data_IF_731320253613
#
_entry.id   IF_731320253613
#
_cell.length_a   1.000
_cell.length_b   1.000
_cell.length_c   1.000
_cell.angle_alpha   90.00
_cell.angle_beta   90.00
_cell.angle_gamma   90.00
#
_symmetry.space_group_name_H-M   'P 1'
#
loop_
_entity.id
_entity.type
_entity.pdbx_description
1 polymer ?
#
# COMPACT_ATOMS: atom_id res chain seq x y z
N UNK A 1 -12.75 -6.78 -6.55
CA UNK A 1 -11.35 -6.69 -5.33
C UNK A 1 -11.95 -5.92 -4.15
N UNK A 2 -11.56 -6.61 -3.16
CA UNK A 2 -11.95 -6.91 -1.73
C UNK A 2 -10.70 -5.91 -1.07
N UNK A 3 -11.35 -5.02 -0.45
CA UNK A 3 -9.72 -3.93 0.52
C UNK A 3 -10.40 -4.84 1.85
N UNK A 4 -9.51 -4.82 2.42
CA UNK A 4 -9.25 -5.09 4.33
C UNK A 4 -8.46 -3.96 4.62
N UNK A 5 -8.82 -3.06 5.67
CA UNK A 5 -8.45 -1.76 6.10
C UNK A 5 -8.71 -2.24 7.62
N UNK A 6 -7.00 -1.68 8.52
CA UNK A 6 -7.80 -1.12 9.93
C UNK A 6 -8.89 -0.33 10.18
N UNK A 7 -8.47 0.13 11.70
CA UNK A 7 -9.10 1.59 12.12
C UNK A 7 -8.63 2.59 12.50
N UNK A 8 -7.46 2.27 11.70
CA UNK A 8 -6.75 3.61 11.25
C UNK A 8 -7.24 4.92 11.18
N UNK A 9 -6.54 6.28 11.72
CA UNK A 9 -7.34 7.34 11.65
C UNK A 9 -7.64 7.81 10.23
N UNK A 10 -6.90 7.38 9.44
CA UNK A 10 -6.69 7.66 7.82
C UNK A 10 -7.82 6.43 7.10
N UNK A 11 -8.10 5.63 7.78
CA UNK A 11 -9.53 4.93 7.24
C UNK A 11 -10.21 5.02 7.99
N UNK A 12 -10.92 6.38 9.27
CA UNK A 12 -12.19 6.70 9.12
C UNK A 12 -12.24 5.78 10.71
N UNK A 13 -11.37 5.33 11.23
CA UNK A 13 -11.59 4.69 12.94
C UNK A 13 -12.06 5.72 13.27
N UNK A 14 -12.21 7.28 13.32
CA UNK A 14 -12.78 7.86 14.56
C UNK A 14 -13.76 8.50 13.85
N UNK A 15 -14.37 8.59 12.64
CA UNK A 15 -15.23 9.05 11.50
C UNK A 15 -16.08 8.09 10.55
N UNK A 16 -17.38 7.73 11.19
CA UNK A 16 -18.26 6.90 10.45
C UNK A 16 -18.47 8.04 9.15
N UNK A 17 -18.71 8.91 8.86
CA UNK A 17 -18.97 9.27 7.89
C UNK A 17 -17.52 9.24 6.21
N UNK A 18 -16.46 9.73 7.28
CA UNK A 18 -15.29 8.97 6.35
C UNK A 18 -15.25 7.12 5.69
N UNK A 19 -15.99 6.72 6.66
CA UNK A 19 -15.62 5.05 6.21
C UNK A 19 -16.92 5.31 4.72
N UNK A 20 -18.01 5.56 5.50
CA UNK A 20 -19.07 5.84 4.66
C UNK A 20 -18.97 6.25 2.89
N UNK A 21 -17.70 7.48 2.64
CA UNK A 21 -17.66 8.00 1.84
C UNK A 21 -16.23 7.43 1.09
N UNK A 22 -15.34 6.69 1.90
CA UNK A 22 -14.26 5.66 1.40
C UNK A 22 -15.17 4.46 0.76
N UNK A 23 -16.03 3.72 1.60
CA UNK A 23 -16.96 2.57 0.49
C UNK A 23 -17.43 3.15 -0.42
N UNK A 24 -18.14 4.29 -0.21
CA UNK A 24 -18.78 5.32 -1.97
C UNK A 24 -17.91 5.04 -3.14
N UNK A 25 -16.61 5.97 -2.73
CA UNK A 25 -15.32 5.90 -3.67
C UNK A 25 -14.80 4.64 -4.32
N UNK A 26 -14.53 3.43 -3.25
CA UNK A 26 -14.28 2.23 -3.61
C UNK A 26 -15.48 1.14 -4.60
N UNK A 27 -16.40 1.40 -4.24
CA UNK A 27 -17.60 1.00 -5.33
C UNK A 27 -17.60 1.40 -6.39
N UNK A 28 -17.31 2.60 -6.80
CA UNK A 28 -17.15 3.22 -7.99
C UNK A 28 -15.92 2.79 -8.44
N UNK A 29 -15.39 2.11 -8.12
CA UNK A 29 -14.10 1.50 -9.03
C UNK A 29 -14.49 -0.17 -9.27
N UNK A 30 -15.56 -0.90 -8.49
CA UNK A 30 -15.80 -1.99 -8.60
C UNK A 30 -15.34 -2.49 -7.37
N UNK A 31 -14.48 -2.32 -6.50
CA UNK A 31 -14.32 -2.64 -5.26
C UNK A 31 -14.70 -2.32 -3.84
N UNK A 32 -15.27 -3.31 -3.07
CA UNK A 32 -15.31 -3.25 -1.80
C UNK A 32 -14.62 -2.97 -0.71
N UNK A 33 -14.76 -2.65 0.75
CA UNK A 33 -13.66 -1.99 1.88
C UNK A 33 -14.68 -2.82 2.55
N UNK A 34 -13.70 -3.56 3.17
CA UNK A 34 -14.02 -4.11 4.62
C UNK A 34 -13.20 -3.51 5.63
N UNK A 35 -13.55 -3.29 7.09
CA UNK A 35 -12.89 -3.04 8.25
C UNK A 35 -12.75 -4.39 8.89
N UNK A 36 -11.50 -4.58 9.48
CA UNK A 36 -11.33 -5.82 10.42
C UNK A 36 -12.16 -5.43 11.65
N UNK A 37 -12.29 -6.93 12.64
CA UNK A 37 -12.95 -6.67 13.34
C UNK A 37 -11.84 -5.95 14.53
N UNK A 38 -12.82 -5.19 15.16
CA UNK A 38 -11.86 -4.09 16.44
C UNK A 38 -11.54 -5.43 17.61
N UNK A 39 -10.49 -5.81 18.02
CA UNK A 39 -9.86 -6.58 18.97
C UNK A 39 -9.37 -7.87 18.38
N UNK A 40 -9.18 -7.92 17.35
CA UNK A 40 -8.94 -9.44 16.65
C UNK A 40 -7.48 -8.87 15.86
N UNK A 41 -6.17 -9.46 16.40
CA UNK A 41 -5.08 -9.09 16.44
C UNK A 41 -4.23 -10.07 15.69
N UNK A 42 -5.00 -11.30 15.45
CA UNK A 42 -5.20 -12.45 14.65
C UNK A 42 -5.50 -12.08 13.06
N UNK A 43 -6.36 -11.40 12.46
CA UNK A 43 -6.78 -10.72 11.27
C UNK A 43 -5.47 -9.35 10.69
N UNK A 44 -4.61 -8.97 11.52
CA UNK A 44 -3.42 -8.09 11.59
C UNK A 44 -2.35 -8.68 11.36
N UNK A 45 -2.22 -9.83 11.77
CA UNK A 45 -0.86 -10.97 11.82
C UNK A 45 -0.11 -10.46 10.53
N UNK A 46 -1.04 -10.84 9.49
CA UNK A 46 0.23 -10.59 8.55
C UNK A 46 0.57 -9.12 7.85
N UNK A 47 -0.33 -8.11 8.38
CA UNK A 47 0.23 -6.46 8.42
C UNK A 47 1.06 -6.34 9.07
N UNK A 48 1.40 -6.55 10.73
CA UNK A 48 2.76 -6.48 11.13
C UNK A 48 3.34 -7.21 10.74
N UNK A 49 3.71 -7.93 10.42
CA UNK A 49 4.30 -8.98 9.69
C UNK A 49 5.59 -8.02 8.46
N UNK A 50 3.95 -7.54 7.69
CA UNK A 50 4.85 -6.63 6.50
C UNK A 50 5.12 -5.04 7.15
N UNK A 51 4.48 -4.44 8.15
CA UNK A 51 5.30 -3.43 8.54
C UNK A 51 7.02 -3.28 9.26
N UNK A 52 7.10 -4.56 10.21
CA UNK A 52 8.66 -5.06 10.66
C UNK A 52 8.96 -5.33 9.19
N UNK A 53 8.48 -5.94 8.42
CA UNK A 53 9.52 -6.28 7.22
C UNK A 53 10.28 -4.95 6.46
N UNK A 54 9.11 -3.93 6.58
CA UNK A 54 9.56 -2.72 5.78
C UNK A 54 10.36 -1.96 6.58
N UNK A 55 10.43 -2.10 7.92
CA UNK A 55 11.08 -1.25 8.74
C UNK A 55 12.85 -1.91 8.86
N UNK A 56 13.00 -3.11 8.42
CA UNK A 56 14.39 -4.12 8.92
C UNK A 56 14.60 -3.81 7.35
N UNK A 57 14.34 -4.15 5.87
CA UNK A 57 14.71 -3.94 4.86
C UNK A 57 14.42 -2.97 4.15
N UNK A 58 13.85 -2.40 4.22
CA UNK A 58 13.38 -0.44 3.81
C UNK A 58 13.84 0.21 4.44
N UNK A 59 13.44 0.73 5.84
CA UNK A 59 13.34 2.35 6.46
C UNK A 59 14.96 2.16 7.16
N UNK A 60 15.17 0.88 7.90
CA UNK A 60 16.48 0.83 8.82
C UNK A 60 17.61 0.91 8.12
N UNK A 61 18.01 0.54 6.75
CA UNK A 61 19.11 0.39 6.25
C UNK A 61 19.37 1.60 5.39
N UNK A 62 18.14 2.41 4.86
CA UNK A 62 17.71 3.34 4.21
C UNK A 62 17.48 4.97 4.27
N UNK A 63 16.81 5.28 5.67
CA UNK A 63 16.44 6.18 5.81
C UNK A 63 17.78 7.13 6.19
N UNK A 64 18.53 7.04 6.52
CA UNK A 64 19.92 8.12 6.65
C UNK A 64 20.36 8.69 5.16
N UNK A 65 19.90 7.75 4.30
CA UNK A 65 20.55 8.38 2.60
C UNK A 65 19.40 8.99 2.31
N UNK A 66 17.99 9.16 2.25
CA UNK A 66 16.83 9.39 2.23
C UNK A 66 17.28 11.15 2.94
N UNK A 67 17.06 11.99 1.85
CA UNK A 67 17.41 13.43 2.56
C UNK A 67 15.97 14.18 1.91
N UNK A 68 14.94 14.09 0.72
CA UNK A 68 13.70 14.39 0.65
C UNK A 68 12.48 13.57 -0.10
N UNK A 69 11.65 13.86 -0.01
CA UNK A 69 10.28 12.86 -0.26
C UNK A 69 10.53 12.84 -1.42
N UNK A 70 11.23 13.07 -2.31
CA UNK A 70 11.67 12.70 -3.66
C UNK A 70 12.48 11.19 -3.62
N UNK A 71 13.15 11.32 -2.84
CA UNK A 71 14.41 10.30 -2.33
C UNK A 71 14.03 9.06 -1.85
N UNK A 72 12.79 9.91 -0.90
CA UNK A 72 11.80 8.71 -0.24
C UNK A 72 11.04 7.73 -1.70
N UNK A 73 10.26 8.70 -2.55
CA UNK A 73 9.66 8.04 -3.53
C UNK A 73 10.22 7.10 -4.78
N UNK A 74 11.45 7.75 -4.63
CA UNK A 74 12.61 6.68 -5.73
C UNK A 74 13.18 5.32 -4.97
N UNK A 75 13.71 5.71 -4.05
CA UNK A 75 13.99 4.52 -3.19
C UNK A 75 12.77 3.54 -3.29
N UNK A 76 11.57 3.77 -2.24
CA UNK A 76 10.70 3.13 -2.38
C UNK A 76 9.91 2.70 -3.47
N UNK A 77 10.04 2.87 -4.85
CA UNK A 77 9.94 2.58 -5.99
C UNK A 77 10.59 1.75 -6.22
N UNK A 78 12.01 1.58 -6.10
CA UNK A 78 12.71 0.64 -6.67
C UNK A 78 12.98 -0.55 -5.55
N UNK A 79 12.91 -0.45 -4.48
CA UNK A 79 12.62 -1.15 -3.28
C UNK A 79 11.13 -2.46 -3.75
N UNK A 80 9.59 -1.32 -3.93
CA UNK A 80 9.00 -2.33 -4.34
C UNK A 80 8.66 -3.10 -5.58
N UNK A 81 9.94 -2.91 -6.63
CA UNK A 81 9.87 -3.27 -7.99
C UNK A 81 10.58 -4.68 -7.64
N UNK A 82 12.37 -4.60 -6.59
CA UNK A 82 12.69 -5.57 -5.74
C UNK A 82 11.95 -6.61 -5.03
N UNK A 83 11.14 -6.01 -4.08
CA UNK A 83 10.47 -7.21 -3.38
C UNK A 83 9.53 -8.05 -4.15
N UNK A 84 8.68 -7.56 -5.01
CA UNK A 84 7.75 -8.01 -6.03
C UNK A 84 8.56 -9.04 -7.24
N UNK A 85 9.59 -8.49 -7.55
CA UNK A 85 10.07 -9.11 -8.92
C UNK A 85 11.28 -9.71 -9.10
N UNK A 86 12.47 -9.68 -7.56
CA UNK A 86 13.37 -10.31 -7.72
C UNK A 86 13.42 -10.46 -6.25
N UNK A 87 12.86 -10.16 -5.41
CA UNK A 87 13.14 -10.98 -4.12
C UNK A 87 12.45 -12.31 -4.06
N UNK A 88 13.18 -13.13 -3.84
CA UNK A 88 12.52 -14.49 -3.68
C UNK A 88 12.31 -14.75 -1.88
N UNK A 89 11.15 -15.95 -1.83
CA UNK A 89 10.42 -15.73 -0.38
C UNK A 89 10.42 -17.62 -0.34
N UNK A 90 11.38 -17.65 1.23
CA UNK A 90 11.28 -19.12 0.97
C UNK A 90 9.99 -19.56 1.72
N UNK A 91 9.28 -18.87 1.92
CA UNK A 91 7.53 -19.06 2.60
C UNK A 91 6.54 -19.52 1.14
N UNK A 92 7.14 -19.08 0.12
CA UNK A 92 6.46 -18.82 -1.47
C UNK A 92 7.74 -20.22 -2.00
N UNK A 93 8.17 -21.30 -1.49
CA UNK A 93 8.56 -22.01 -2.17
C UNK A 93 9.70 -21.22 -2.99
N UNK A 94 10.50 -20.33 -2.20
CA UNK A 94 11.66 -19.66 -3.03
C UNK A 94 11.69 -18.62 -4.44
N UNK A 95 10.21 -18.72 -4.53
CA UNK A 95 9.14 -17.46 -5.56
C UNK A 95 9.07 -16.11 -4.92
N UNK A 96 8.94 -15.48 -5.99
CA UNK A 96 8.84 -13.84 -6.31
C UNK A 96 7.67 -13.57 -5.50
N UNK A 97 6.86 -12.53 -4.78
CA UNK A 97 5.77 -12.48 -4.75
C UNK A 97 4.68 -12.44 -6.12
N UNK A 98 5.41 -11.81 -7.33
CA UNK A 98 4.81 -12.25 -8.36
C UNK A 98 4.70 -13.81 -9.04
N UNK A 99 5.50 -13.90 -9.49
CA UNK A 99 5.84 -15.31 -9.61
C UNK A 99 4.58 -16.22 -8.92
N UNK A 100 4.52 -16.08 -7.04
CA UNK A 100 3.32 -16.77 -6.67
C UNK A 100 1.85 -16.54 -7.09
N UNK A 101 1.74 -15.11 -7.30
CA UNK A 101 0.22 -14.64 -7.90
C UNK A 101 0.37 -15.40 -8.66
N UNK A 102 1.25 -15.05 -9.89
CA UNK A 102 0.45 -15.87 -11.16
C UNK A 102 0.57 -16.92 -11.23
N UNK A 103 0.51 -18.12 -10.77
CA UNK A 103 0.06 -19.42 -10.55
C UNK A 103 -1.26 -19.47 -9.90
N UNK A 104 -1.90 -18.65 -9.16
CA UNK A 104 -2.88 -18.67 -8.79
C UNK A 104 -3.92 -17.51 -9.60
N UNK A 105 -3.57 -16.46 -10.22
CA UNK A 105 -4.43 -15.79 -10.72
C UNK A 105 -3.46 -15.47 -12.02
N UNK A 106 -3.26 -16.28 -13.11
CA UNK A 106 -2.97 -16.04 -14.81
C UNK A 106 -3.03 -14.93 -15.22
N UNK A 107 -4.35 -14.65 -15.32
CA UNK A 107 -5.07 -13.46 -16.04
C UNK A 107 -5.09 -12.27 -15.46
N UNK A 108 -4.43 -11.79 -14.37
CA UNK A 108 -4.16 -10.72 -13.93
C UNK A 108 -3.14 -9.78 -14.50
N UNK A 109 -3.73 -8.70 -14.37
CA UNK A 109 -2.81 -7.55 -15.21
C UNK A 109 -1.48 -7.82 -14.29
N UNK A 110 -0.37 -8.10 -15.58
CA UNK A 110 0.71 -7.74 -15.17
C UNK A 110 1.29 -6.28 -14.68
N UNK A 111 0.65 -5.09 -14.89
CA UNK A 111 1.43 -3.88 -14.74
C UNK A 111 1.15 -3.87 -12.78
N UNK A 112 0.24 -5.29 -12.42
CA UNK A 112 0.30 -5.11 -11.06
C UNK A 112 1.51 -5.29 -9.99
N UNK A 113 2.92 -5.48 -10.82
CA UNK A 113 3.97 -5.96 -10.29
C UNK A 113 4.89 -4.65 -9.79
N UNK A 114 4.15 -3.55 -10.61
CA UNK A 114 4.44 -1.70 -10.73
C UNK A 114 3.55 -1.23 -10.01
N UNK A 115 3.74 -1.44 -8.55
CA UNK A 115 3.18 -0.16 -7.68
C UNK A 115 3.47 0.92 -7.61
N UNK A 116 3.20 1.91 -7.68
CA UNK A 116 3.66 3.26 -7.46
C UNK A 116 3.40 3.86 -6.54
N UNK A 117 4.61 4.03 -5.58
CA UNK A 117 4.52 5.07 -4.08
C UNK A 117 4.04 6.18 -4.36
N UNK A 118 2.84 6.43 -3.36
CA UNK A 118 2.56 7.56 -2.85
C UNK A 118 2.64 8.59 -1.76
N UNK A 119 2.88 9.68 -1.46
CA UNK A 119 2.47 10.22 -0.57
C UNK A 119 1.58 10.47 0.29
N UNK A 120 0.96 9.29 1.08
CA UNK A 120 -0.38 9.71 1.38
C UNK A 120 -0.92 11.19 2.20
N UNK A 121 -0.08 11.41 2.90
CA UNK A 121 -0.36 12.89 3.60
C UNK A 121 -0.90 14.10 2.47
N UNK A 122 -0.01 13.95 1.46
CA UNK A 122 -0.39 14.65 0.25
C UNK A 122 -1.71 14.31 -0.29
N UNK A 123 -1.86 13.46 -0.84
CA UNK A 123 -3.27 12.75 -0.79
C UNK A 123 -4.11 13.08 -0.67
N UNK A 124 -4.49 12.55 1.15
CA UNK A 124 -5.22 13.01 2.14
C UNK A 124 -5.85 14.12 2.39
N UNK A 125 -5.05 15.33 2.35
CA UNK A 125 -5.60 16.90 3.40
C UNK A 125 -5.32 17.74 1.95
N UNK A 126 -5.80 17.53 0.66
CA UNK A 126 -6.69 18.38 0.08
C UNK A 126 -7.90 18.42 -0.02
N UNK A 127 -8.84 19.48 0.58
CA UNK A 127 -10.35 19.42 0.04
C UNK A 127 -10.45 18.33 -1.50
N UNK A 128 -11.62 17.81 -1.78
CA UNK A 128 -11.94 17.17 -3.18
C UNK A 128 -11.81 18.30 -4.36
N UNK A 129 -11.41 19.10 -4.03
CA UNK A 129 -10.24 19.90 -5.83
C UNK A 129 -9.57 19.05 -6.21
N UNK A 130 -9.94 18.14 -7.18
CA UNK A 130 -9.30 16.57 -8.28
C UNK A 130 -9.52 17.53 -9.45
N UNK A 131 -7.75 18.17 -9.26
CA UNK A 131 -7.17 17.81 -10.67
C UNK A 131 -6.28 16.72 -10.63
N UNK A 132 -7.03 16.42 -12.01
CA UNK A 132 -7.12 14.92 -12.30
C UNK A 132 -5.31 14.76 -12.61
N UNK A 133 -4.22 14.00 -11.97
CA UNK A 133 -3.51 13.11 -12.72
C UNK A 133 -3.62 12.05 -13.10
N UNK A 134 -4.26 12.59 -14.65
CA UNK A 134 -4.39 11.54 -16.03
C UNK A 134 -3.20 10.28 -16.15
N UNK A 135 -3.09 9.95 -14.97
CA UNK A 135 -2.19 8.34 -15.80
C UNK A 135 -2.74 7.20 -16.20
N UNK A 136 -2.53 7.07 -17.51
CA UNK A 136 -3.73 6.32 -18.52
C UNK A 136 -2.98 4.67 -17.60
N UNK A 137 -3.84 4.04 -16.77
CA UNK A 137 -3.40 2.57 -17.14
C UNK A 137 -3.03 1.93 -15.34
N UNK A 138 -2.86 2.53 -14.21
CA UNK A 138 -2.64 2.67 -13.29
C UNK A 138 -3.89 1.38 -12.72
N UNK A 139 -2.98 -0.27 -12.34
CA UNK A 139 -3.84 -1.13 -11.43
C UNK A 139 -3.44 -0.45 -9.68
N UNK A 140 -4.40 -1.11 -8.70
CA UNK A 140 -4.59 -0.52 -7.40
C UNK A 140 -3.21 -0.30 -6.64
N UNK A 141 -2.97 0.97 -6.07
CA UNK A 141 -2.78 1.70 -5.04
C UNK A 141 -2.55 0.94 -3.59
N UNK A 142 -0.99 0.52 -3.10
CA UNK A 142 -0.86 -0.02 -1.96
C UNK A 142 0.34 0.06 -1.52
N UNK A 143 0.78 1.13 -0.71
CA UNK A 143 2.15 1.14 0.15
C UNK A 143 1.89 2.02 1.63
N UNK A 144 1.61 1.46 2.37
CA UNK A 144 1.27 2.28 3.97
C UNK A 144 2.23 2.69 4.59
N UNK A 145 2.03 3.76 5.44
CA UNK A 145 2.81 4.70 6.85
C UNK A 145 3.45 5.69 6.66
N UNK A 146 3.05 7.06 6.47
CA UNK A 146 3.87 8.16 7.21
C UNK A 146 5.27 8.31 7.64
N UNK A 147 5.98 9.01 7.11
CA UNK A 147 7.37 9.24 8.07
C UNK A 147 7.10 10.34 8.13
N UNK A 148 6.57 11.03 9.59
CA UNK A 148 6.26 12.57 9.64
C UNK A 148 7.76 12.99 9.75
N UNK A 149 8.87 14.02 8.55
CA UNK A 149 9.86 13.93 8.71
C UNK A 149 9.60 15.56 9.38
N UNK A 150 9.69 15.77 10.69
CA UNK A 150 10.21 17.13 11.09
C UNK A 150 11.62 16.59 11.78
N UNK A 151 12.61 17.22 11.56
CA UNK A 151 13.79 18.04 11.99
C UNK A 151 13.53 19.18 11.75
#
# INVERSE_FOLDING_TARGET
>A
IVFTVDHGEEWGGKSWMKVKELKRLFSGFGCKLIQNHKGHMEENAHLERSHRTDDEKFYIPRVLNMKSEIDLLDEALGYIYYYNNLREHSSLNCQTPYQHLQKYLPEVDKNIRFVIPIMLDKVSVRDWQLEWIQCPGAAPILLFSKLNMNN
#
